data_IF_514605602492
#
_entry.id   IF_514605602492
#
_cell.length_a   1.000
_cell.length_b   1.000
_cell.length_c   1.000
_cell.angle_alpha   90.00
_cell.angle_beta   90.00
_cell.angle_gamma   90.00
#
_symmetry.space_group_name_H-M   'P 1'
#
loop_
_entity.id
_entity.type
_entity.pdbx_description
1 polymer ?
#
# COMPACT_ATOMS: atom_id res chain seq x y z
N UNK A 1 9.87 -10.45 13.37
CA UNK A 1 9.45 -8.98 12.25
C UNK A 1 9.65 -8.54 11.82
N UNK A 2 9.79 -8.93 10.47
CA UNK A 2 10.69 -8.12 9.34
C UNK A 2 9.93 -6.61 8.70
N UNK A 3 10.90 -5.55 8.06
CA UNK A 3 10.34 -4.33 8.03
C UNK A 3 11.09 -4.20 6.28
N UNK A 4 10.31 -3.71 5.10
CA UNK A 4 10.61 -3.94 3.66
C UNK A 4 9.85 -2.53 3.59
N UNK A 5 11.13 -1.83 2.81
CA UNK A 5 10.55 -0.67 2.35
C UNK A 5 11.36 -0.61 0.96
N UNK A 6 10.15 0.35 -0.24
CA UNK A 6 9.69 -0.11 -1.57
C UNK A 6 9.91 1.66 -1.87
N UNK A 7 10.59 1.93 -3.02
CA UNK A 7 10.21 2.66 -3.75
C UNK A 7 9.73 3.06 -4.86
N UNK A 8 9.09 3.50 -5.29
CA UNK A 8 8.76 3.63 -7.11
C UNK A 8 8.46 4.96 -7.48
N UNK A 9 8.68 5.38 -8.63
CA UNK A 9 9.17 6.40 -9.45
C UNK A 9 8.07 6.41 -10.83
N UNK A 10 7.76 7.34 -11.39
CA UNK A 10 7.08 7.40 -11.88
C UNK A 10 5.71 7.54 -12.15
N UNK A 11 5.21 8.04 -10.87
CA UNK A 11 3.70 7.97 -9.92
C UNK A 11 3.04 9.45 -10.35
N UNK A 12 2.50 9.34 -11.71
CA UNK A 12 1.99 10.70 -12.15
C UNK A 12 0.46 10.84 -11.62
N UNK A 13 -0.03 9.81 -10.93
CA UNK A 13 -1.33 10.16 -10.83
C UNK A 13 -1.09 10.67 -9.04
N UNK A 14 -2.24 12.08 -8.91
CA UNK A 14 -1.89 12.26 -7.13
C UNK A 14 -3.19 11.71 -6.83
N UNK A 15 -3.41 12.00 -5.61
CA UNK A 15 -4.54 11.78 -4.98
C UNK A 15 -4.15 12.60 -3.43
N UNK A 16 -5.89 13.10 -3.22
CA UNK A 16 -6.48 13.89 -2.50
C UNK A 16 -6.84 13.22 -1.35
N UNK A 17 -6.26 13.45 0.21
CA UNK A 17 -6.91 13.09 1.24
C UNK A 17 -6.16 11.98 1.50
N UNK A 18 -6.49 10.99 3.23
CA UNK A 18 -6.03 9.90 3.76
C UNK A 18 -7.30 8.82 3.53
N UNK A 19 -6.61 7.62 3.86
CA UNK A 19 -7.27 6.29 3.87
C UNK A 19 -6.71 5.60 4.73
N UNK A 20 -7.14 4.98 5.71
CA UNK A 20 -6.61 3.58 6.24
C UNK A 20 -8.30 2.56 6.62
N UNK A 21 -7.56 1.93 6.26
CA UNK A 21 -8.62 0.10 6.26
C UNK A 21 -8.41 -1.12 7.21
N UNK A 22 -8.65 -1.33 7.58
CA UNK A 22 -8.32 -2.70 8.35
C UNK A 22 -7.97 -2.24 9.77
N UNK A 23 -7.49 -3.43 10.39
CA UNK A 23 -6.97 -3.13 11.59
C UNK A 23 -5.65 -4.65 11.76
N UNK A 24 -4.70 -3.83 12.91
CA UNK A 24 -3.66 -5.60 12.84
C UNK A 24 -4.37 -6.63 14.30
N UNK A 25 -4.73 -7.82 13.44
CA UNK A 25 -4.97 -8.82 14.13
C UNK A 25 -4.53 -10.19 13.41
N UNK A 26 -4.86 -11.22 14.08
CA UNK A 26 -4.18 -12.80 13.10
C UNK A 26 -5.29 -12.57 12.21
N UNK A 27 -4.65 -12.88 11.11
CA UNK A 27 -5.30 -12.90 9.61
C UNK A 27 -5.91 -11.93 9.62
N UNK A 28 -5.44 -10.46 9.48
CA UNK A 28 -5.84 -9.15 9.03
C UNK A 28 -4.69 -8.45 8.67
N UNK A 29 -4.87 -7.52 8.07
CA UNK A 29 -3.83 -6.67 7.96
C UNK A 29 -4.66 -5.13 7.94
N UNK A 30 -3.52 -3.96 8.28
CA UNK A 30 -3.87 -2.58 8.38
C UNK A 30 -3.35 -1.71 6.84
N UNK A 31 -3.98 -1.32 6.48
CA UNK A 31 -3.57 -0.55 5.33
C UNK A 31 -3.58 1.07 5.19
N UNK A 32 -2.50 1.86 5.39
CA UNK A 32 -2.66 3.43 5.82
C UNK A 32 -2.13 4.00 4.59
N UNK A 33 -2.59 5.06 3.65
CA UNK A 33 -2.42 5.39 2.88
C UNK A 33 -2.50 7.05 2.83
N UNK A 34 -1.05 7.83 2.71
CA UNK A 34 -1.40 9.08 2.69
C UNK A 34 -1.00 9.84 1.42
N UNK A 35 -1.27 11.27 1.18
CA UNK A 35 -0.76 12.04 0.00
C UNK A 35 0.97 11.80 -0.48
N UNK A 36 1.22 11.79 -1.29
CA UNK A 36 2.98 12.27 -1.67
C UNK A 36 2.70 13.41 -2.71
N UNK A 37 1.99 14.51 -2.29
CA UNK A 37 1.70 15.92 -3.04
C UNK A 37 2.97 16.60 -3.76
N UNK A 38 4.19 16.33 -2.87
CA UNK A 38 5.44 17.03 -3.75
C UNK A 38 6.43 16.13 -4.41
N UNK A 39 6.46 15.04 -4.86
CA UNK A 39 6.94 14.22 -5.59
C UNK A 39 6.35 13.17 -6.66
N UNK A 40 6.92 12.59 -7.86
CA UNK A 40 6.61 11.75 -8.49
C UNK A 40 6.66 10.29 -8.03
N UNK A 41 7.02 10.68 -7.00
CA UNK A 41 7.06 8.55 -6.09
C UNK A 41 6.34 8.25 -4.89
N UNK A 42 6.37 6.97 -4.78
CA UNK A 42 5.43 6.31 -4.24
C UNK A 42 6.81 5.86 -2.91
N UNK A 43 6.18 5.92 -1.69
CA UNK A 43 7.05 5.29 -0.75
C UNK A 43 5.77 4.09 0.23
N UNK A 44 6.68 2.93 -0.06
CA UNK A 44 6.34 1.83 0.36
C UNK A 44 6.45 1.13 1.92
N UNK A 45 6.23 1.33 3.03
CA UNK A 45 6.76 0.43 3.89
C UNK A 45 5.49 -0.47 4.58
N UNK A 46 6.02 -1.79 4.77
CA UNK A 46 5.34 -3.19 4.91
C UNK A 46 6.03 -3.57 6.34
N UNK A 47 5.17 -3.89 7.14
CA UNK A 47 5.56 -4.69 8.36
C UNK A 47 4.99 -5.96 8.53
N UNK A 48 5.36 -7.08 8.81
CA UNK A 48 4.96 -8.37 9.20
C UNK A 48 5.35 -9.27 9.90
N UNK A 49 4.69 -9.90 10.19
CA UNK A 49 5.35 -10.88 11.27
C UNK A 49 5.83 -11.91 10.74
N UNK A 50 5.66 -12.26 9.09
CA UNK A 50 6.65 -13.37 8.71
C UNK A 50 7.59 -13.32 7.75
N UNK A 51 8.77 -14.20 8.07
CA UNK A 51 10.01 -13.91 7.59
C UNK A 51 10.40 -14.32 6.39
N UNK A 52 11.00 -13.88 5.40
CA UNK A 52 11.22 -14.18 4.31
C UNK A 52 10.32 -13.90 2.93
N UNK A 53 9.93 -13.21 2.89
CA UNK A 53 8.48 -12.13 1.96
C UNK A 53 8.95 -11.30 0.90
N UNK A 54 10.02 -10.94 1.31
CA UNK A 54 10.28 -9.31 0.65
C UNK A 54 10.21 -9.41 -1.01
N UNK A 55 10.28 -10.63 -1.68
CA UNK A 55 10.36 -10.59 -3.38
C UNK A 55 8.89 -11.11 -2.92
N UNK A 56 7.91 -11.52 -2.61
CA UNK A 56 6.48 -11.72 -3.01
C UNK A 56 5.30 -10.50 -2.74
N UNK A 57 6.12 -9.61 -1.56
CA UNK A 57 5.80 -8.10 -1.70
C UNK A 57 6.01 -7.12 -2.65
N UNK A 58 7.40 -7.53 -2.93
CA UNK A 58 7.71 -6.78 -4.19
C UNK A 58 7.20 -6.65 -5.94
N UNK A 59 6.90 -8.53 -6.07
CA UNK A 59 6.28 -9.02 -7.07
C UNK A 59 4.32 -8.21 -7.03
N UNK A 60 4.19 -8.87 -5.67
CA UNK A 60 2.36 -7.75 -5.77
C UNK A 60 2.87 -6.26 -5.91
N UNK A 61 3.69 -5.45 -5.50
CA UNK A 61 3.94 -3.58 -5.57
C UNK A 61 4.39 -3.61 -6.66
N UNK A 62 4.75 -4.01 -7.61
CA UNK A 62 5.71 -3.88 -8.91
C UNK A 62 4.50 -3.83 -9.95
N UNK A 63 3.41 -4.55 -10.10
CA UNK A 63 2.04 -4.91 -10.53
C UNK A 63 1.07 -3.80 -9.96
N UNK A 64 0.78 -3.81 -8.58
CA UNK A 64 0.36 -2.64 -8.38
C UNK A 64 0.35 -1.20 -8.90
N UNK A 65 1.44 -0.89 -8.60
CA UNK A 65 2.21 0.69 -9.30
C UNK A 65 2.56 0.83 -10.91
N UNK A 66 2.52 -0.31 -11.83
CA UNK A 66 2.34 -0.59 -13.05
C UNK A 66 0.84 -0.44 -13.55
N UNK A 67 -0.21 -0.95 -13.00
CA UNK A 67 -1.41 -0.78 -13.15
C UNK A 67 -2.35 0.91 -12.13
N UNK A 68 -1.90 1.06 -11.40
CA UNK A 68 -1.68 2.65 -10.62
C UNK A 68 -0.57 2.99 -10.27
N UNK A 69 -0.66 4.03 -11.06
CA UNK A 69 1.22 4.86 -11.14
C UNK A 69 0.37 6.08 -10.06
N UNK A 70 0.10 5.88 -9.05
CA UNK A 70 -0.37 6.42 -8.02
C UNK A 70 0.76 7.41 -7.23
N UNK A 71 0.68 8.70 -6.19
CA UNK A 71 2.13 8.85 -5.91
C UNK A 71 1.11 8.89 -4.20
N UNK A 72 2.07 8.51 -2.95
CA UNK A 72 1.43 7.91 -2.24
C UNK A 72 2.25 7.82 -1.16
N UNK A 73 2.35 7.85 0.38
CA UNK A 73 2.74 6.98 1.25
C UNK A 73 2.12 5.99 1.93
N UNK A 74 2.24 4.77 1.93
CA UNK A 74 1.85 3.83 2.11
C UNK A 74 2.50 2.81 3.32
N UNK A 75 1.81 2.77 4.02
CA UNK A 75 2.08 1.90 5.42
C UNK A 75 0.72 0.92 5.18
N UNK A 76 1.66 -0.90 5.16
CA UNK A 76 0.83 -2.05 5.54
C UNK A 76 1.90 -3.02 6.90
N UNK A 77 0.51 -2.61 7.63
CA UNK A 77 1.03 -3.85 8.53
C UNK A 77 0.25 -5.41 8.66
N UNK A 78 1.08 -6.08 8.29
CA UNK A 78 0.27 -7.31 7.64
C UNK A 78 0.79 -8.51 8.75
N UNK A 79 0.11 -8.91 9.52
CA UNK A 79 0.03 -10.37 10.07
C UNK A 79 -0.27 -11.35 9.12
N UNK A 80 0.10 -12.12 8.25
CA UNK A 80 0.81 -13.21 7.85
C UNK A 80 -0.24 -13.25 6.43
N UNK A 81 -0.76 -12.75 5.25
CA UNK A 81 -2.00 -12.67 4.91
C UNK A 81 -1.60 -13.52 3.91
N UNK A 82 -2.13 -13.90 2.92
CA UNK A 82 -1.67 -14.06 1.24
C UNK A 82 -1.75 -12.99 0.37
N UNK A 83 -0.77 -13.11 0.03
CA UNK A 83 -0.83 -11.69 -1.29
C UNK A 83 -2.06 -11.41 -1.88
N UNK A 84 -2.63 -12.08 -2.08
CA UNK A 84 -4.07 -11.70 -2.85
C UNK A 84 -4.64 -10.96 -1.80
N UNK A 85 -5.13 -11.09 -0.44
CA UNK A 85 -5.61 -9.99 0.53
C UNK A 85 -4.67 -9.10 0.82
N UNK A 86 -3.90 -9.03 1.17
CA UNK A 86 -2.60 -7.87 0.61
C UNK A 86 -3.51 -6.86 -0.28
N UNK A 87 -3.17 -7.39 -1.40
CA UNK A 87 -3.41 -6.58 -2.80
C UNK A 87 -4.75 -6.23 -2.40
N UNK A 88 -5.55 -6.93 -2.52
CA UNK A 88 -7.13 -6.81 -2.17
C UNK A 88 -7.57 -5.04 -1.03
N UNK A 89 -7.01 -5.57 0.25
CA UNK A 89 -6.78 -4.60 0.92
C UNK A 89 -6.12 -2.82 0.59
N UNK A 90 -5.07 -3.19 -0.31
CA UNK A 90 -4.73 -2.09 -0.60
C UNK A 90 -5.09 -1.46 -1.36
N UNK A 91 -6.13 -2.16 -2.88
CA UNK A 91 -6.96 -1.89 -3.52
C UNK A 91 -8.41 -1.09 -2.59
N UNK A 92 -8.97 -1.24 -1.40
CA UNK A 92 -9.90 -0.87 -0.80
C UNK A 92 -9.29 0.46 -0.28
N UNK A 93 -8.39 0.85 0.42
CA UNK A 93 -7.76 1.92 0.96
C UNK A 93 -7.40 3.05 -0.10
N UNK A 94 -7.14 2.74 -1.37
CA UNK A 94 -6.73 3.66 -2.44
C UNK A 94 -8.21 3.77 -2.90
N UNK A 95 -9.46 3.29 -3.39
CA UNK A 95 -10.62 3.71 -3.28
C UNK A 95 -11.19 4.12 -2.72
N UNK A 96 -11.02 4.14 -1.59
CA UNK A 96 -11.62 5.21 -0.34
C UNK A 96 -11.00 6.52 -0.15
N UNK A 97 -10.06 6.98 -1.06
CA UNK A 97 -9.43 7.68 -1.39
C UNK A 97 -10.13 8.87 -2.33
N UNK A 98 -10.00 7.80 -3.09
CA UNK A 98 -10.94 8.52 -4.79
C UNK A 98 -12.32 8.64 -4.91
N UNK A 99 -13.04 8.02 -3.76
CA UNK A 99 -14.19 8.25 -3.19
C UNK A 99 -14.62 9.36 -2.26
N UNK A 100 -13.65 10.01 -1.89
CA UNK A 100 -13.27 11.40 -0.69
C UNK A 100 -13.03 12.52 -1.94
N UNK A 101 -12.14 12.12 -2.62
CA UNK A 101 -11.93 12.85 -3.51
C UNK A 101 -12.49 13.25 -5.27
N UNK A 102 -13.64 12.89 -4.98
CA UNK A 102 -15.20 12.95 -6.20
C UNK A 102 -16.36 13.41 -5.45
N UNK A 103 -15.94 13.75 -4.73
CA UNK A 103 -17.31 14.15 -3.79
C UNK A 103 -16.64 15.93 -3.13
#
# INVERSE_FOLDING_TARGET
MEVYKFKYENCSQKVRGKSQVGAVGPRNLEVIIEPNDKSNESQVIIRTGITGRESIYKNLLDRFFTKYPVSIQMVVNDFGNTPGIVELRILEALEGIRDVAER
#
